data_IF_510655714046
#
_entry.id   IF_510655714046
#
_cell.length_a   1.000
_cell.length_b   1.000
_cell.length_c   1.000
_cell.angle_alpha   90.00
_cell.angle_beta   90.00
_cell.angle_gamma   90.00
#
_symmetry.space_group_name_H-M   'P 1'
#
loop_
_entity.id
_entity.type
_entity.pdbx_description
1 polymer ?
#
# COMPACT_ATOMS: atom_id res chain seq x y z
N UNK A 1 -7.86 -28.96 -0.53
CA UNK A 1 -8.86 -29.22 -0.16
C UNK A 1 -10.47 -28.42 -0.15
N UNK A 2 -11.68 -29.04 -0.09
CA UNK A 2 -12.40 -27.80 -0.49
C UNK A 2 -13.69 -27.99 -0.32
N UNK A 3 -14.47 -26.98 0.96
CA UNK A 3 -15.39 -26.72 1.78
C UNK A 3 -16.77 -27.47 1.13
N UNK A 4 -17.30 -28.15 1.72
CA UNK A 4 -19.31 -27.65 1.01
C UNK A 4 -19.73 -27.11 1.99
N UNK A 5 -20.46 -25.67 1.30
CA UNK A 5 -20.90 -25.16 1.98
C UNK A 5 -22.30 -25.04 0.98
N UNK A 6 -23.98 -25.93 1.39
CA UNK A 6 -24.25 -25.46 0.30
C UNK A 6 -24.66 -25.89 -0.81
N UNK A 7 -24.60 -27.02 -1.29
CA UNK A 7 -24.39 -27.57 -2.88
C UNK A 7 -24.04 -27.21 -3.44
N UNK A 8 -23.19 -25.98 -3.46
CA UNK A 8 -22.06 -26.01 -4.73
C UNK A 8 -20.42 -26.16 -3.89
N UNK A 9 -19.83 -26.46 -4.29
CA UNK A 9 -18.00 -26.71 -4.15
C UNK A 9 -17.39 -25.74 -4.59
N UNK A 10 -16.76 -25.19 -3.92
CA UNK A 10 -15.81 -24.23 -3.76
C UNK A 10 -14.07 -24.14 -3.62
N UNK A 11 -13.41 -23.85 -4.40
CA UNK A 11 -11.92 -24.43 -4.26
C UNK A 11 -11.27 -23.40 -2.73
N UNK A 12 -10.93 -23.75 -1.85
CA UNK A 12 -10.30 -23.26 -0.83
C UNK A 12 -8.96 -24.29 -0.65
N UNK A 13 -8.36 -22.91 -0.36
CA UNK A 13 -6.58 -22.89 0.41
C UNK A 13 -6.54 -22.67 2.02
N UNK A 14 -5.88 -23.66 2.94
CA UNK A 14 -5.87 -23.33 4.16
C UNK A 14 -4.70 -23.51 4.61
N UNK A 15 -4.13 -22.66 5.35
CA UNK A 15 -2.68 -22.27 6.28
C UNK A 15 -2.81 -22.24 7.33
N UNK A 16 -2.04 -22.96 8.50
CA UNK A 16 -2.10 -23.15 9.75
C UNK A 16 -1.80 -21.46 9.88
N UNK A 17 -2.89 -20.67 11.19
CA UNK A 17 -2.42 -19.71 11.55
C UNK A 17 -1.15 -19.18 11.75
N UNK A 18 -0.30 -20.03 12.97
CA UNK A 18 0.95 -19.22 12.67
C UNK A 18 2.13 -19.20 11.75
N UNK A 19 1.96 -19.83 10.80
CA UNK A 19 2.60 -19.76 9.41
C UNK A 19 1.81 -18.47 8.43
N UNK A 20 0.67 -18.06 8.67
CA UNK A 20 0.32 -16.85 7.98
C UNK A 20 1.33 -15.67 7.82
N UNK A 21 2.05 -15.18 8.45
CA UNK A 21 2.89 -14.44 8.41
C UNK A 21 4.55 -14.86 6.95
N UNK A 22 4.67 -15.80 7.27
CA UNK A 22 5.41 -16.62 5.79
C UNK A 22 5.20 -15.93 4.64
N UNK A 23 3.22 -16.70 4.86
CA UNK A 23 3.02 -16.84 3.00
C UNK A 23 2.35 -15.60 3.00
N UNK A 24 2.26 -14.60 3.47
CA UNK A 24 1.64 -13.05 3.32
C UNK A 24 2.98 -12.22 2.60
N UNK A 25 4.71 -12.41 3.63
CA UNK A 25 5.39 -12.45 2.56
C UNK A 25 5.79 -12.48 1.64
N UNK A 26 5.82 -14.13 1.27
CA UNK A 26 5.93 -14.59 0.15
C UNK A 26 5.25 -13.88 -1.23
N UNK A 27 3.68 -13.71 -0.53
CA UNK A 27 2.74 -12.96 -1.52
C UNK A 27 2.92 -11.68 -2.40
N UNK A 28 3.41 -10.70 -1.10
CA UNK A 28 4.00 -9.26 -0.64
C UNK A 28 4.99 -9.35 -1.80
N UNK A 29 5.99 -10.04 -1.60
CA UNK A 29 7.50 -9.85 -2.17
C UNK A 29 6.97 -10.60 -3.98
N UNK A 30 6.34 -11.34 -3.72
CA UNK A 30 5.82 -11.08 -5.43
C UNK A 30 4.63 -10.30 -6.43
N UNK A 31 4.87 -9.05 -5.59
CA UNK A 31 3.74 -7.68 -6.07
C UNK A 31 2.55 -7.63 -5.23
N UNK A 32 1.93 -8.67 -4.81
CA UNK A 32 0.12 -9.33 -4.65
C UNK A 32 0.24 -8.32 -2.97
N UNK A 33 -1.16 -7.22 -3.43
CA UNK A 33 -1.39 -6.80 -2.07
C UNK A 33 -2.75 -7.57 -1.55
N UNK A 34 -2.14 -8.28 -0.12
CA UNK A 34 -2.71 -9.35 0.99
C UNK A 34 -3.80 -8.24 1.85
N UNK A 35 -4.49 -8.57 1.57
CA UNK A 35 -5.77 -8.35 2.95
C UNK A 35 -6.56 -9.68 3.53
N UNK A 36 -6.09 -8.44 5.05
CA UNK A 36 -6.23 -9.73 6.25
C UNK A 36 -7.49 -9.25 6.71
N UNK A 37 -8.41 -10.34 6.73
CA UNK A 37 -10.15 -10.41 7.25
C UNK A 37 -10.09 -10.93 8.63
N UNK A 38 -10.80 -9.87 9.68
CA UNK A 38 -11.13 -10.92 10.94
C UNK A 38 -12.22 -11.00 11.40
N UNK A 39 -12.61 -11.78 12.21
CA UNK A 39 -14.12 -11.63 12.99
C UNK A 39 -14.02 -10.34 13.66
N UNK A 40 -14.98 -10.25 13.60
CA UNK A 40 -15.72 -8.63 14.17
C UNK A 40 -16.16 -8.75 14.97
N UNK A 41 -17.05 -9.50 15.75
CA UNK A 41 -18.28 -10.41 16.24
C UNK A 41 -17.98 -11.92 16.98
N UNK A 42 -18.13 -11.97 17.99
CA UNK A 42 -18.35 -13.22 18.78
C UNK A 42 -18.94 -14.12 17.89
N UNK A 43 -17.84 -15.31 17.62
CA UNK A 43 -19.04 -16.48 17.00
C UNK A 43 -20.17 -16.89 17.89
N UNK A 44 -19.88 -16.82 19.25
CA UNK A 44 -21.39 -17.47 20.39
C UNK A 44 -22.09 -16.19 20.68
N UNK A 45 -22.45 -15.36 20.20
CA UNK A 45 -23.21 -14.22 19.91
C UNK A 45 -23.67 -14.21 19.07
N UNK A 46 -23.27 -14.59 17.48
CA UNK A 46 -23.19 -14.28 16.23
C UNK A 46 -25.39 -15.13 16.17
N UNK A 47 -25.80 -14.26 15.45
CA UNK A 47 -27.41 -15.04 15.28
C UNK A 47 -27.18 -15.36 13.26
N UNK A 48 -26.10 -16.52 12.90
CA UNK A 48 -26.04 -16.84 11.19
C UNK A 48 -24.45 -16.68 11.06
N UNK A 49 -24.52 -16.17 9.75
CA UNK A 49 -22.73 -15.87 9.46
C UNK A 49 -22.03 -14.95 10.08
N UNK A 50 -20.93 -15.30 10.90
CA UNK A 50 -20.46 -14.66 11.50
C UNK A 50 -19.70 -13.03 10.74
N UNK A 51 -20.65 -11.90 11.52
CA UNK A 51 -19.60 -10.88 10.01
C UNK A 51 -17.90 -10.60 10.20
N UNK A 52 -17.38 -10.59 9.03
CA UNK A 52 -15.98 -10.23 9.14
C UNK A 52 -15.66 -9.20 8.45
N UNK A 53 -14.55 -8.52 8.28
CA UNK A 53 -14.33 -7.38 7.62
C UNK A 53 -12.55 -7.46 7.78
N UNK A 54 -12.82 -6.57 6.53
CA UNK A 54 -10.77 -5.87 6.27
C UNK A 54 -10.18 -4.97 7.53
N UNK A 55 -9.03 -6.07 8.45
CA UNK A 55 -8.81 -4.90 9.01
C UNK A 55 -7.67 -4.24 9.15
N UNK A 56 -6.42 -4.77 7.81
CA UNK A 56 -5.41 -4.59 7.51
C UNK A 56 -4.93 -4.95 5.80
N UNK A 57 -4.99 -3.83 4.52
CA UNK A 57 -4.15 -4.39 3.65
C UNK A 57 -2.74 -4.23 3.68
N UNK A 58 -1.55 -5.48 3.01
CA UNK A 58 -0.48 -5.54 3.56
C UNK A 58 0.08 -5.70 2.12
N UNK A 59 0.72 -4.18 1.75
CA UNK A 59 1.69 -4.07 0.49
C UNK A 59 3.22 -3.92 0.52
N UNK A 60 4.12 -3.71 -0.41
CA UNK A 60 5.29 -3.69 -0.64
C UNK A 60 6.09 -2.94 0.54
N UNK A 61 5.00 -1.59 0.53
CA UNK A 61 5.73 -0.32 1.19
C UNK A 61 4.73 -0.10 2.37
N UNK A 62 4.06 -1.28 2.55
CA UNK A 62 3.02 -1.22 4.12
C UNK A 62 3.58 -2.64 4.93
N UNK A 63 4.76 -2.82 4.57
CA UNK A 63 5.21 -3.85 5.48
C UNK A 63 5.95 -3.29 7.15
N UNK A 64 5.56 -4.17 7.86
CA UNK A 64 6.05 -3.53 9.32
C UNK A 64 6.41 -4.70 10.00
N UNK A 65 6.67 -6.12 9.35
CA UNK A 65 6.76 -7.45 10.61
C UNK A 65 7.82 -7.27 10.10
N UNK A 66 9.05 -7.73 11.20
CA UNK A 66 11.31 -7.54 10.78
C UNK A 66 11.08 -8.62 10.60
N UNK A 67 10.10 -10.25 10.01
CA UNK A 67 10.84 -10.97 9.22
C UNK A 67 10.10 -11.11 7.81
N UNK A 68 9.84 -9.67 7.23
CA UNK A 68 9.52 -9.39 5.89
C UNK A 68 10.37 -7.96 5.57
N UNK A 69 11.26 -7.52 6.38
CA UNK A 69 12.17 -6.15 6.20
C UNK A 69 13.54 -6.94 6.35
N UNK A 70 14.33 -5.93 5.38
CA UNK A 70 16.09 -6.28 5.43
C UNK A 70 16.64 -5.56 6.59
N UNK A 71 16.97 -6.46 7.02
CA UNK A 71 17.90 -5.68 8.27
C UNK A 71 18.27 -4.11 8.47
N UNK A 72 17.73 -3.15 9.22
CA UNK A 72 18.95 -1.62 8.98
C UNK A 72 18.37 -1.33 7.85
N UNK A 73 17.80 -1.66 7.08
CA UNK A 73 16.82 -0.70 5.70
C UNK A 73 15.78 -0.16 5.90
N UNK A 74 15.95 1.13 4.87
CA UNK A 74 14.15 1.80 5.56
C UNK A 74 13.39 0.94 4.58
N UNK A 75 12.21 0.89 4.56
CA UNK A 75 10.76 0.51 3.46
C UNK A 75 10.29 1.69 3.73
N UNK A 76 11.22 2.43 2.40
CA UNK A 76 10.16 3.82 1.89
C UNK A 76 8.79 3.21 0.71
N UNK A 77 7.89 4.07 1.34
CA UNK A 77 6.41 4.44 0.67
C UNK A 77 6.70 5.80 0.00
N UNK A 78 6.48 5.64 -0.99
CA UNK A 78 6.38 7.31 -1.86
C UNK A 78 5.53 7.58 -2.63
N UNK A 79 4.87 8.58 -2.20
CA UNK A 79 3.13 9.26 -2.94
C UNK A 79 3.83 10.16 -3.96
N UNK A 80 3.75 10.25 -4.94
CA UNK A 80 3.96 11.34 -5.67
C UNK A 80 2.41 12.06 -6.68
N UNK A 81 2.07 13.57 -6.20
CA UNK A 81 1.19 14.38 -7.01
C UNK A 81 1.29 14.58 -7.91
N UNK A 82 1.08 14.53 -9.56
CA UNK A 82 1.52 15.27 -10.91
C UNK A 82 0.20 15.90 -10.87
N UNK A 83 1.09 17.38 -11.15
CA UNK A 83 -0.42 18.49 -11.55
C UNK A 83 0.55 19.16 -12.94
N UNK A 84 0.12 19.16 -14.22
CA UNK A 84 0.97 19.83 -15.08
C UNK A 84 2.47 19.44 -14.87
N UNK A 85 3.51 20.57 -14.55
CA UNK A 85 4.80 20.42 -14.44
C UNK A 85 5.39 20.33 -12.96
N UNK A 86 4.36 20.56 -12.15
CA UNK A 86 4.73 20.04 -10.87
C UNK A 86 4.68 19.08 -10.22
N UNK A 87 5.60 18.43 -9.15
CA UNK A 87 5.15 17.23 -8.44
C UNK A 87 5.06 17.44 -7.01
N UNK A 88 4.17 16.88 -6.48
CA UNK A 88 4.25 16.68 -4.86
C UNK A 88 4.96 15.58 -4.81
N UNK A 89 5.71 15.66 -4.23
CA UNK A 89 6.43 13.92 -3.41
C UNK A 89 6.57 13.75 -1.80
N UNK A 90 5.87 13.36 -1.50
CA UNK A 90 5.95 12.57 -0.02
C UNK A 90 6.37 11.09 0.17
N UNK A 91 7.59 10.60 1.09
CA UNK A 91 8.24 9.69 1.26
C UNK A 91 7.78 9.62 2.90
N UNK A 92 7.83 8.24 3.30
CA UNK A 92 7.68 7.79 4.42
C UNK A 92 8.07 6.17 4.60
N UNK A 93 9.06 6.09 5.88
CA UNK A 93 8.98 5.39 6.06
C UNK A 93 7.88 4.51 7.50
N UNK A 94 6.90 4.10 7.75
CA UNK A 94 6.29 3.62 8.86
C UNK A 94 6.39 2.47 9.59
N UNK A 95 7.53 2.10 9.45
CA UNK A 95 8.44 1.07 10.74
C UNK A 95 8.85 2.38 11.74
N UNK A 96 9.53 2.97 10.72
CA UNK A 96 10.35 4.49 11.74
C UNK A 96 9.72 5.09 11.66
N UNK A 97 8.73 5.93 11.06
CA UNK A 97 7.81 6.65 11.77
C UNK A 97 8.81 8.53 10.57
N UNK A 98 9.88 8.16 9.91
CA UNK A 98 10.57 9.01 9.52
C UNK A 98 9.09 9.79 7.63
N UNK A 99 9.15 10.76 7.71
CA UNK A 99 8.35 11.37 6.97
C UNK A 99 9.31 12.78 6.47
N UNK A 100 8.73 12.67 4.68
CA UNK A 100 9.95 13.38 4.27
C UNK A 100 8.26 13.95 3.04
N UNK A 101 8.19 15.46 3.00
CA UNK A 101 7.85 15.87 1.54
C UNK A 101 8.41 17.29 0.72
N UNK A 102 8.13 17.13 -0.42
CA UNK A 102 9.05 18.11 -1.07
C UNK A 102 8.39 18.50 -2.48
N UNK A 103 7.89 19.88 -3.08
CA UNK A 103 7.54 20.16 -4.38
C UNK A 103 9.02 20.32 -5.78
N UNK A 104 8.67 19.51 -6.53
CA UNK A 104 9.49 19.96 -7.16
C UNK A 104 9.25 20.27 -9.17
N UNK A 105 10.07 20.79 -9.57
CA UNK A 105 9.01 21.55 -10.91
C UNK A 105 10.05 20.45 -12.05
N UNK A 106 9.68 19.59 -12.79
CA UNK A 106 10.06 18.89 -13.78
C UNK A 106 9.36 19.02 -15.50
N UNK A 107 10.74 18.47 -16.29
CA UNK A 107 10.23 18.66 -17.42
C UNK A 107 10.07 17.53 -18.38
N UNK A 108 10.19 17.52 -19.45
CA UNK A 108 10.05 15.67 -20.15
C UNK A 108 11.34 15.21 -19.50
N UNK A 109 10.80 13.79 -19.33
CA UNK A 109 11.34 12.30 -18.79
C UNK A 109 11.73 12.94 -17.57
N UNK A 110 11.31 13.22 -16.60
CA UNK A 110 11.19 13.43 -15.22
C UNK A 110 12.61 13.30 -14.42
N UNK A 111 13.71 14.07 -15.12
CA UNK A 111 14.80 13.64 -14.67
C UNK A 111 14.94 13.92 -12.70
N UNK A 112 14.60 15.07 -12.43
CA UNK A 112 14.16 15.28 -10.86
C UNK A 112 13.77 14.28 -10.43
N UNK A 113 12.56 13.90 -10.67
CA UNK A 113 11.90 12.81 -10.08
C UNK A 113 12.70 11.51 -10.05
N UNK A 114 13.28 11.25 -11.08
CA UNK A 114 13.69 10.20 -11.12
C UNK A 114 15.07 10.01 -10.07
N UNK A 115 15.47 11.19 -10.02
CA UNK A 115 16.82 11.09 -9.09
C UNK A 115 16.07 11.16 -7.56
N UNK A 116 15.43 11.80 -7.48
CA UNK A 116 14.61 11.48 -5.73
C UNK A 116 13.95 9.81 -5.58
N UNK A 117 13.18 9.35 -6.25
CA UNK A 117 13.06 7.69 -6.53
C UNK A 117 14.44 7.31 -6.00
N UNK A 118 15.63 7.21 -7.14
CA UNK A 118 16.93 6.47 -6.84
C UNK A 118 17.61 6.96 -5.15
N UNK A 119 17.05 8.31 -4.78
CA UNK A 119 17.37 9.06 -3.45
C UNK A 119 17.04 8.00 -2.22
N UNK A 120 15.83 7.89 -2.53
CA UNK A 120 15.50 6.95 -1.27
C UNK A 120 14.78 5.74 -1.77
N UNK A 121 14.57 5.14 -2.75
CA UNK A 121 15.00 3.62 -3.38
C UNK A 121 13.53 2.85 -2.56
N UNK A 122 12.05 3.88 -3.51
CA UNK A 122 11.12 2.93 -2.21
C UNK A 122 10.72 1.64 -3.10
N UNK A 123 10.15 1.04 -2.25
CA UNK A 123 9.47 -0.68 -2.64
C UNK A 123 8.33 -0.24 -3.19
N UNK A 124 7.19 0.92 -2.96
CA UNK A 124 6.30 1.10 -3.41
C UNK A 124 6.46 2.82 -3.55
N UNK A 125 5.33 3.35 -5.18
CA UNK A 125 4.94 4.57 -5.27
C UNK A 125 3.36 4.35 -5.70
N UNK A 126 2.97 5.50 -5.13
CA UNK A 126 1.65 5.96 -4.81
C UNK A 126 1.34 7.06 -5.62
N UNK A 127 0.54 6.72 -6.79
CA UNK A 127 0.45 7.75 -7.52
C UNK A 127 -0.76 8.32 -8.11
N UNK A 128 -0.98 9.34 -8.73
CA UNK A 128 -2.23 10.10 -9.04
C UNK A 128 -2.57 9.50 -10.31
N UNK A 129 -4.05 9.97 -11.35
CA UNK A 129 -4.29 9.73 -12.39
C UNK A 129 -3.42 10.31 -13.16
N UNK A 130 -3.04 11.86 -13.17
CA UNK A 130 -2.54 12.41 -14.23
C UNK A 130 -1.08 11.76 -14.22
N UNK A 131 0.00 11.37 -13.35
CA UNK A 131 1.05 10.28 -13.19
C UNK A 131 0.79 9.08 -14.16
N UNK A 132 -0.20 8.63 -13.91
CA UNK A 132 -0.58 7.18 -14.23
C UNK A 132 -0.76 7.44 -16.13
N UNK A 133 -1.30 8.34 -16.38
CA UNK A 133 -1.25 8.54 -18.02
C UNK A 133 -0.04 9.36 -18.70
N UNK A 134 1.29 9.04 -17.40
CA UNK A 134 2.82 9.37 -18.90
C UNK A 134 2.71 7.41 -18.52
N UNK A 135 2.63 7.12 -19.78
CA UNK A 135 2.64 5.42 -19.56
C UNK A 135 4.11 5.35 -20.04
N UNK A 136 4.91 6.15 -20.96
CA UNK A 136 6.63 5.84 -21.12
C UNK A 136 7.39 5.97 -19.97
N UNK A 137 6.73 7.23 -18.92
CA UNK A 137 7.51 7.33 -18.04
C UNK A 137 7.31 6.61 -16.39
N UNK A 138 6.37 6.19 -16.54
CA UNK A 138 6.00 4.68 -15.86
C UNK A 138 6.78 3.47 -15.96
N UNK A 139 6.70 3.06 -17.83
CA UNK A 139 7.40 2.15 -18.11
C UNK A 139 8.94 2.13 -17.88
N UNK A 140 9.53 3.05 -18.00
CA UNK A 140 11.07 3.58 -17.61
C UNK A 140 11.41 3.53 -16.39
N UNK A 141 10.41 3.52 -15.12
CA UNK A 141 10.56 3.87 -13.67
C UNK A 141 10.90 2.62 -13.50
N UNK A 142 9.56 1.16 -14.12
CA UNK A 142 9.39 -0.05 -13.81
C UNK A 142 10.67 -0.58 -14.62
N UNK A 143 11.73 -0.27 -15.38
CA UNK A 143 12.87 -0.75 -16.00
C UNK A 143 14.02 -0.41 -15.22
N UNK A 144 13.94 0.48 -14.48
CA UNK A 144 14.78 1.06 -14.03
C UNK A 144 14.93 0.62 -11.91
N UNK A 145 13.71 0.81 -11.83
CA UNK A 145 13.89 0.44 -10.19
C UNK A 145 12.74 -1.03 -10.03
N UNK A 146 12.97 -1.68 -8.87
CA UNK A 146 12.22 -2.78 -8.57
C UNK A 146 11.32 -1.99 -7.90
N UNK A 147 10.62 -1.69 -8.12
CA UNK A 147 8.94 -0.84 -7.41
C UNK A 147 7.53 -1.15 -7.90
N UNK A 148 7.47 -1.58 -6.68
CA UNK A 148 5.51 -1.73 -6.60
C UNK A 148 4.58 -0.32 -7.14
N UNK A 149 4.14 -0.04 -8.34
CA UNK A 149 3.34 1.05 -8.28
C UNK A 149 1.74 0.83 -8.54
N UNK A 150 0.95 1.68 -7.66
CA UNK A 150 -0.29 1.79 -6.84
C UNK A 150 -0.42 3.39 -7.56
N UNK A 151 -1.66 2.75 -8.20
CA UNK A 151 -2.75 4.11 -8.51
C UNK A 151 -3.39 4.14 -7.59
N UNK A 152 -3.79 5.26 -7.29
CA UNK A 152 -4.99 6.03 -6.42
C UNK A 152 -5.88 6.94 -6.80
N UNK A 153 -6.89 7.11 -6.67
CA UNK A 153 -7.98 8.06 -6.89
C UNK A 153 -7.44 9.50 -6.45
N UNK A 154 -7.62 10.34 -7.14
CA UNK A 154 -7.13 11.61 -6.55
C UNK A 154 -8.18 12.01 -5.84
N UNK A 155 -9.00 12.20 -5.82
CA UNK A 155 -9.32 12.67 -4.26
C UNK A 155 -8.66 12.42 -3.21
N UNK A 156 -8.18 10.81 -3.14
CA UNK A 156 -6.95 10.71 -1.70
C UNK A 156 -6.14 11.70 -1.43
N UNK A 157 -5.57 12.67 -2.94
CA UNK A 157 -5.02 13.32 -3.05
C UNK A 157 -5.50 15.26 -2.24
N UNK A 158 -6.97 14.90 -2.18
CA UNK A 158 -7.52 16.15 -1.63
C UNK A 158 -7.14 16.65 -0.20
N UNK A 159 -6.60 17.78 -0.25
CA UNK A 159 -6.30 18.51 1.50
C UNK A 159 -7.54 18.28 2.11
N UNK A 160 -8.91 18.60 1.57
CA UNK A 160 -9.84 18.49 2.66
C UNK A 160 -10.35 17.60 2.92
N UNK A 161 -10.11 16.43 2.69
CA UNK A 161 -10.33 15.48 2.52
C UNK A 161 -9.19 14.53 4.03
N UNK A 162 -7.56 15.45 3.98
CA UNK A 162 -6.79 14.92 5.12
C UNK A 162 -7.17 15.83 5.97
N UNK A 163 -7.67 16.90 5.95
CA UNK A 163 -7.90 17.83 6.78
C UNK A 163 -8.78 17.39 8.20
N UNK A 164 -9.75 16.61 7.42
CA UNK A 164 -10.91 15.91 8.40
C UNK A 164 -10.88 14.96 9.22
N UNK A 165 -9.62 14.20 8.76
CA UNK A 165 -9.20 13.00 9.45
C UNK A 165 -7.89 13.45 10.79
N UNK A 166 -7.41 15.06 10.28
CA UNK A 166 -6.27 15.60 11.48
C UNK A 166 -7.21 16.64 12.82
N UNK A 167 -8.73 16.94 11.62
CA UNK A 167 -9.37 17.70 13.39
C UNK A 167 -10.36 17.40 13.36
N UNK A 168 -10.32 16.02 13.52
CA UNK A 168 -11.73 15.23 14.72
C UNK A 168 -10.37 14.01 15.27
N UNK A 169 -10.28 14.72 16.87
CA UNK A 169 -9.73 14.42 17.62
C UNK A 169 -10.52 12.48 17.93
N UNK A 170 -10.42 11.54 17.55
CA UNK A 170 -11.44 10.71 17.84
C UNK A 170 -11.90 10.08 19.20
N UNK A 171 -12.96 10.87 19.48
CA UNK A 171 -13.30 10.73 21.11
C UNK A 171 -13.45 9.02 21.14
N UNK A 172 -12.56 8.22 21.59
CA UNK A 172 -12.75 7.19 22.53
C UNK A 172 -13.67 7.02 23.64
N UNK A 173 -15.09 6.71 23.39
CA UNK A 173 -15.81 6.65 24.51
C UNK A 173 -15.87 4.60 24.75
#
# INVERSE_FOLDING_TARGET
MCIRDRAERAPMAGIPHHAAEMYISKLVAKGYKVAICEQLEDPKQAKGIVKRGVIRVVTPGTVVESNMLEERKNNFIMSIFKTGIYFGISVCDITTGEFYSAEIKDTQNFPQLLDEIARYNPSELVINSMMSDCAEEIDAIKERFDVYITKFNDKFFDTDLSLIHISEPTRLD
#
